data_IF_721816558267
#
_entry.id   IF_721816558267
#
_cell.length_a   1.000
_cell.length_b   1.000
_cell.length_c   1.000
_cell.angle_alpha   90.00
_cell.angle_beta   90.00
_cell.angle_gamma   90.00
#
_symmetry.space_group_name_H-M   'P 1'
#
loop_
_entity.id
_entity.type
_entity.pdbx_description
1 polymer ?
#
# COMPACT_ATOMS: atom_id res chain seq x y z
N UNK A 1 -17.86 -6.85 -11.46
CA UNK A 1 -18.00 -6.41 -10.37
C UNK A 1 -16.45 -6.54 -9.37
N UNK A 2 -15.91 -5.98 -8.71
CA UNK A 2 -14.76 -6.30 -7.33
C UNK A 2 -15.68 -6.58 -6.16
N UNK A 3 -15.26 -8.17 -5.76
CA UNK A 3 -15.98 -9.00 -4.86
C UNK A 3 -16.52 -8.28 -3.80
N UNK A 4 -15.58 -7.12 -3.65
CA UNK A 4 -14.95 -6.15 -2.09
C UNK A 4 -16.77 -5.16 -2.23
N UNK A 5 -16.66 -4.67 -3.52
CA UNK A 5 -17.80 -3.16 -3.44
C UNK A 5 -19.17 -4.24 -3.54
N UNK A 6 -19.25 -5.50 -3.68
CA UNK A 6 -20.13 -6.59 -2.93
C UNK A 6 -20.86 -6.63 -2.08
N UNK A 7 -19.72 -7.05 -1.36
CA UNK A 7 -19.56 -7.06 0.63
C UNK A 7 -19.97 -5.89 1.47
N UNK A 8 -19.16 -4.50 1.14
CA UNK A 8 -19.84 -3.30 1.00
C UNK A 8 -21.24 -2.55 1.06
N UNK A 9 -21.63 -3.03 -0.42
CA UNK A 9 -23.19 -2.59 -0.41
C UNK A 9 -24.14 -3.44 0.42
N UNK A 10 -23.73 -4.67 0.54
CA UNK A 10 -24.24 -6.06 1.27
C UNK A 10 -24.18 -5.35 2.68
N UNK A 11 -23.46 -4.41 3.33
CA UNK A 11 -23.41 -3.66 4.78
C UNK A 11 -24.06 -2.66 4.93
N UNK A 12 -24.54 -2.17 3.89
CA UNK A 12 -24.81 -0.38 3.79
C UNK A 12 -24.19 0.47 3.53
N UNK A 13 -23.13 0.11 2.98
CA UNK A 13 -21.93 0.93 2.73
C UNK A 13 -22.05 1.85 1.87
N UNK A 14 -21.77 3.14 0.95
CA UNK A 14 -22.22 3.74 0.03
C UNK A 14 -21.09 3.76 -0.72
N UNK A 15 -21.19 3.44 -1.74
CA UNK A 15 -20.04 3.17 -2.72
C UNK A 15 -19.90 4.56 -3.64
N UNK A 16 -18.73 5.46 -4.00
CA UNK A 16 -18.66 6.46 -4.97
C UNK A 16 -18.90 6.09 -6.23
N UNK A 17 -19.39 6.70 -6.73
CA UNK A 17 -19.15 6.20 -8.48
C UNK A 17 -18.27 6.05 -9.36
N UNK A 18 -17.02 7.30 -8.85
CA UNK A 18 -16.08 7.32 -9.36
C UNK A 18 -15.67 5.98 -9.09
N UNK A 19 -14.96 5.43 -7.89
CA UNK A 19 -14.47 3.90 -8.12
C UNK A 19 -14.61 3.05 -9.53
N UNK A 20 -16.20 3.38 -10.08
CA UNK A 20 -16.20 2.74 -11.40
C UNK A 20 -14.36 3.02 -12.61
N UNK A 21 -13.71 4.22 -12.30
CA UNK A 21 -12.74 4.25 -12.74
C UNK A 21 -11.26 3.72 -12.15
N UNK A 22 -11.19 3.55 -11.20
CA UNK A 22 -10.01 3.07 -10.44
C UNK A 22 -9.76 1.28 -11.37
N UNK A 23 -8.21 1.26 -11.37
CA UNK A 23 -7.88 -0.16 -12.50
C UNK A 23 -7.67 -0.92 -11.26
N UNK A 24 -7.62 -2.11 -11.83
CA UNK A 24 -7.27 -3.19 -10.84
C UNK A 24 -5.91 -3.84 -10.57
N UNK A 25 -4.92 -3.80 -10.06
CA UNK A 25 -3.61 -4.09 -10.14
C UNK A 25 -3.59 -5.86 -10.83
N UNK A 26 -3.96 -6.23 -9.81
CA UNK A 26 -4.03 -7.78 -9.85
C UNK A 26 -4.23 -8.39 -11.29
N UNK A 27 -5.33 -7.70 -12.07
CA UNK A 27 -5.46 -7.88 -13.39
C UNK A 27 -4.69 -7.74 -14.39
N UNK A 28 -3.77 -6.89 -14.41
CA UNK A 28 -2.89 -6.52 -15.10
C UNK A 28 -1.32 -7.47 -14.95
N UNK A 29 -1.26 -7.91 -13.96
CA UNK A 29 -0.07 -8.83 -13.37
C UNK A 29 -0.19 -10.20 -13.50
N UNK A 30 -1.82 -10.39 -13.62
CA UNK A 30 -2.45 -11.57 -14.10
C UNK A 30 -2.25 -12.04 -15.49
N UNK A 31 -2.60 -11.20 -16.63
CA UNK A 31 -2.06 -11.00 -17.99
C UNK A 31 -1.12 -11.17 -18.35
N UNK A 32 0.54 -10.57 -17.63
CA UNK A 32 1.68 -10.99 -17.95
C UNK A 32 2.45 -12.15 -17.39
N UNK A 33 2.06 -12.80 -16.09
CA UNK A 33 2.25 -13.87 -15.67
C UNK A 33 1.59 -15.27 -16.64
N UNK A 34 1.15 -14.66 -18.04
CA UNK A 34 0.74 -15.81 -18.61
C UNK A 34 1.48 -16.80 -19.09
N UNK A 35 2.85 -16.40 -19.03
CA UNK A 35 3.94 -17.56 -19.59
C UNK A 35 5.45 -17.92 -18.38
N UNK A 36 5.68 -17.48 -17.26
CA UNK A 36 6.37 -17.43 -16.18
C UNK A 36 7.46 -16.62 -16.18
N UNK A 37 7.30 -15.83 -17.36
CA UNK A 37 8.16 -14.68 -17.57
C UNK A 37 7.79 -13.25 -17.33
N UNK A 38 7.50 -13.29 -15.71
CA UNK A 38 7.40 -11.57 -15.09
C UNK A 38 8.41 -10.71 -15.20
N UNK A 39 8.59 -9.87 -16.54
CA UNK A 39 9.48 -8.92 -16.83
C UNK A 39 8.92 -7.74 -15.34
N UNK A 40 10.21 -8.12 -14.42
CA UNK A 40 9.94 -7.21 -13.58
C UNK A 40 9.86 -5.88 -13.65
N UNK A 41 10.57 -5.78 -14.54
CA UNK A 41 11.27 -3.66 -14.97
C UNK A 41 9.57 -3.37 -16.00
N UNK A 42 8.80 -4.14 -16.72
CA UNK A 42 7.30 -3.94 -17.13
C UNK A 42 6.41 -3.61 -16.41
N UNK A 43 6.18 -4.64 -15.15
CA UNK A 43 5.32 -4.90 -14.61
C UNK A 43 5.18 -4.01 -13.24
N UNK A 44 6.61 -3.48 -12.76
CA UNK A 44 7.35 -2.20 -11.77
C UNK A 44 6.26 -0.92 -13.08
N UNK A 45 7.15 -1.05 -14.18
CA UNK A 45 6.16 0.49 -14.37
C UNK A 45 4.65 0.52 -14.81
N UNK A 46 4.10 -0.67 -15.30
CA UNK A 46 2.52 -0.75 -15.24
C UNK A 46 1.71 -0.05 -14.31
N UNK A 47 2.71 -0.39 -12.93
CA UNK A 47 2.21 -0.58 -11.81
C UNK A 47 1.88 1.08 -11.43
N UNK A 48 3.36 1.71 -11.72
CA UNK A 48 3.54 3.14 -11.43
C UNK A 48 2.27 3.79 -12.62
N UNK A 49 1.91 3.03 -13.82
CA UNK A 49 1.14 3.66 -14.75
C UNK A 49 -0.36 3.61 -13.86
N UNK A 50 -0.92 2.30 -13.43
CA UNK A 50 -2.37 2.13 -12.61
C UNK A 50 -1.85 3.13 -11.55
N UNK A 51 -1.31 3.51 -10.33
CA UNK A 51 -0.94 3.69 -9.25
C UNK A 51 -1.28 5.29 -9.78
N UNK A 52 -0.60 6.10 -10.68
CA UNK A 52 -0.96 7.59 -11.01
C UNK A 52 -2.18 7.72 -11.35
N UNK A 53 -2.65 6.60 -12.08
CA UNK A 53 -4.64 6.77 -12.78
C UNK A 53 -4.96 6.67 -11.54
N UNK A 54 -5.21 5.72 -10.67
CA UNK A 54 -5.80 5.74 -9.14
C UNK A 54 -5.79 6.73 -8.46
N UNK A 55 -4.63 7.39 -8.52
CA UNK A 55 -4.10 8.68 -7.79
C UNK A 55 -5.23 9.88 -8.71
N UNK A 56 -5.39 9.89 -9.35
CA UNK A 56 -5.91 10.79 -9.96
C UNK A 56 -7.57 11.05 -9.99
N UNK A 57 -7.78 10.06 -9.75
CA UNK A 57 -9.29 9.47 -9.45
C UNK A 57 -9.49 10.02 -8.32
N UNK A 58 -8.71 9.71 -6.93
CA UNK A 58 -8.91 10.26 -6.08
C UNK A 58 -9.09 11.77 -5.77
N UNK A 59 -7.42 12.44 -6.42
CA UNK A 59 -7.27 13.63 -6.34
C UNK A 59 -7.98 14.65 -6.66
N UNK A 60 -9.25 14.29 -8.11
CA UNK A 60 -10.65 14.33 -8.56
C UNK A 60 -11.63 14.85 -7.53
N UNK A 61 -11.65 13.57 -6.78
CA UNK A 61 -12.94 13.62 -6.09
C UNK A 61 -12.72 14.62 -4.66
N UNK A 62 -11.77 14.40 -4.07
CA UNK A 62 -11.16 15.44 -2.58
C UNK A 62 -11.17 16.74 -3.41
N UNK A 63 -10.75 17.25 -4.47
CA UNK A 63 -11.05 18.28 -4.68
C UNK A 63 -12.31 19.33 -5.02
N UNK A 64 -13.29 18.23 -5.18
CA UNK A 64 -14.52 18.54 -5.52
C UNK A 64 -15.47 18.07 -4.41
N UNK A 65 -15.15 17.40 -3.42
CA UNK A 65 -16.09 16.92 -2.19
C UNK A 65 -15.28 17.20 -1.10
N UNK A 66 -15.63 17.70 0.47
CA UNK A 66 -14.66 17.91 1.40
C UNK A 66 -14.70 16.36 2.52
N UNK A 67 -14.13 15.99 2.93
CA UNK A 67 -13.34 14.88 3.86
C UNK A 67 -12.99 15.37 4.80
N UNK A 68 -13.15 15.06 5.99
CA UNK A 68 -12.36 14.68 7.52
C UNK A 68 -11.50 14.05 7.84
N UNK A 69 -11.89 12.61 7.13
CA UNK A 69 -10.87 11.58 7.51
C UNK A 69 -10.09 10.57 6.24
N UNK A 70 -9.84 10.08 5.69
CA UNK A 70 -9.06 9.50 4.69
C UNK A 70 -8.48 8.18 5.19
N UNK A 71 -8.69 7.09 5.00
CA UNK A 71 -8.58 5.56 5.08
C UNK A 71 -8.00 4.97 4.31
N UNK A 72 -6.69 4.70 4.08
CA UNK A 72 -6.14 3.95 2.85
C UNK A 72 -6.14 2.59 3.50
N UNK A 73 -6.37 1.58 2.92
CA UNK A 73 -6.11 0.16 3.33
C UNK A 73 -4.84 -0.55 1.64
N UNK A 74 -3.78 -0.20 2.21
CA UNK A 74 -2.80 -0.42 0.76
C UNK A 74 -3.32 0.50 -0.02
N UNK A 75 -3.45 1.39 0.14
CA UNK A 75 -3.83 2.28 -1.13
C UNK A 75 -2.24 3.02 -1.39
N UNK A 76 -1.63 2.40 -2.03
CA UNK A 76 -0.27 2.78 -2.26
C UNK A 76 -0.10 4.07 -3.10
N UNK A 77 -1.04 4.10 -3.96
CA UNK A 77 -1.07 5.61 -4.87
C UNK A 77 -1.06 6.49 -4.35
N UNK A 78 -2.22 6.21 -3.24
CA UNK A 78 -2.64 7.60 -2.04
C UNK A 78 -1.28 8.29 -1.15
N UNK A 79 -1.05 6.88 -0.95
CA UNK A 79 0.33 7.02 0.58
C UNK A 79 1.81 7.22 -0.43
N UNK A 80 1.94 6.51 -1.19
CA UNK A 80 3.16 7.47 -2.42
C UNK A 80 3.29 8.64 -2.46
N UNK A 81 1.95 9.27 -3.02
CA UNK A 81 1.90 10.41 -3.47
C UNK A 81 1.56 11.70 -3.08
N UNK A 82 1.13 11.17 -1.96
CA UNK A 82 1.22 12.15 -0.46
C UNK A 82 2.55 12.56 0.40
N UNK A 83 3.22 11.72 0.35
CA UNK A 83 4.83 11.55 0.55
C UNK A 83 5.30 13.24 -0.64
N UNK A 84 5.17 12.20 -1.51
CA UNK A 84 5.72 13.25 -2.70
C UNK A 84 4.82 14.78 -2.91
N UNK A 85 4.02 14.88 -2.41
CA UNK A 85 2.83 16.15 -2.99
C UNK A 85 2.31 16.78 -1.26
N UNK A 86 3.31 16.66 0.24
CA UNK A 86 2.71 16.85 1.14
C UNK A 86 1.80 17.92 1.32
N UNK A 87 1.48 18.90 0.46
CA UNK A 87 0.91 20.16 0.49
C UNK A 87 -0.60 19.66 0.25
N UNK A 88 -0.72 18.31 -0.52
CA UNK A 88 -2.23 17.68 -1.21
C UNK A 88 -2.84 16.86 -0.01
N UNK A 89 -2.54 17.05 1.14
CA UNK A 89 -2.87 16.16 1.91
C UNK A 89 -3.92 17.09 3.24
N UNK A 90 -5.18 17.45 3.12
CA UNK A 90 -5.80 18.00 3.31
C UNK A 90 -7.01 17.50 4.48
N UNK A 91 -6.94 16.31 5.09
CA UNK A 91 -8.13 15.61 5.41
C UNK A 91 -6.81 14.89 6.54
N UNK A 92 -6.98 14.31 7.80
CA UNK A 92 -6.31 13.29 8.87
C UNK A 92 -6.59 11.99 7.54
N UNK A 93 -5.27 11.39 8.21
CA UNK A 93 -4.95 10.20 6.71
C UNK A 93 -4.31 9.01 7.77
N UNK A 94 -5.25 7.88 7.52
CA UNK A 94 -4.75 6.50 8.36
C UNK A 94 -5.06 5.21 7.68
N UNK A 95 -3.32 5.44 7.20
CA UNK A 95 -2.49 3.90 6.30
C UNK A 95 -2.89 2.78 7.29
N UNK A 96 -3.59 2.00 6.33
CA UNK A 96 -3.72 -0.16 7.22
C UNK A 96 -2.70 -0.82 5.78
N UNK A 97 -1.91 -1.69 6.49
CA UNK A 97 -1.04 -2.72 5.91
C UNK A 97 -1.28 -4.10 6.60
N UNK A 98 -1.42 -5.20 5.99
CA UNK A 98 -0.76 -6.02 6.57
C UNK A 98 0.69 -7.25 6.09
N UNK A 99 1.24 -6.12 5.70
CA UNK A 99 2.46 -6.28 5.39
C UNK A 99 3.41 -5.02 4.78
N UNK A 100 4.91 -4.67 5.14
CA UNK A 100 5.78 -3.28 5.38
C UNK A 100 7.08 -3.94 4.82
N UNK A 101 7.61 -3.43 3.99
CA UNK A 101 8.77 -3.30 2.88
C UNK A 101 8.50 -4.89 1.85
N UNK A 102 9.24 -5.43 1.26
CA UNK A 102 9.75 -6.31 0.45
C UNK A 102 10.71 -6.92 0.85
N UNK A 103 11.02 -8.03 0.43
CA UNK A 103 12.36 -9.42 0.58
C UNK A 103 12.59 -9.68 -1.21
N UNK A 104 13.61 -10.04 -1.43
CA UNK A 104 13.89 -10.38 -2.68
C UNK A 104 13.54 -11.54 -3.05
N UNK A 105 13.63 -12.50 -3.66
CA UNK A 105 13.00 -13.44 -3.86
C UNK A 105 14.16 -14.48 -3.84
N UNK A 106 14.10 -15.94 -3.58
CA UNK A 106 15.15 -16.85 -3.52
C UNK A 106 16.22 -16.81 -4.41
N UNK A 107 15.35 -16.90 -5.51
CA UNK A 107 15.92 -17.45 -7.04
C UNK A 107 16.82 -16.17 -7.89
N UNK A 108 15.87 -15.13 -7.57
CA UNK A 108 16.02 -13.47 -7.99
C UNK A 108 17.35 -12.87 -7.93
N UNK A 109 18.56 -13.33 -7.62
CA UNK A 109 20.49 -13.05 -7.14
C UNK A 109 20.10 -11.68 -6.82
N UNK A 110 21.79 -11.47 -6.97
CA UNK A 110 22.34 -10.21 -6.51
C UNK A 110 21.63 -8.63 -6.55
N UNK A 111 21.20 -8.90 -8.32
CA UNK A 111 21.06 -7.82 -9.02
C UNK A 111 19.30 -7.56 -8.11
N UNK A 112 18.33 -8.37 -7.89
CA UNK A 112 17.05 -7.98 -7.32
C UNK A 112 17.37 -7.85 -5.84
N UNK A 113 17.87 -8.29 -5.23
CA UNK A 113 18.09 -7.98 -4.13
C UNK A 113 18.59 -6.56 -3.73
N UNK A 114 19.52 -6.15 -4.57
CA UNK A 114 20.41 -4.27 -4.65
C UNK A 114 18.55 -3.69 -4.77
N UNK A 115 17.83 -4.47 -5.95
CA UNK A 115 16.64 -3.49 -6.35
C UNK A 115 15.80 -3.19 -4.98
N UNK A 116 15.61 -4.46 -4.94
CA UNK A 116 14.49 -4.34 -3.21
C UNK A 116 15.16 -3.71 -2.34
N UNK A 117 16.33 -3.71 -2.07
CA UNK A 117 16.62 -2.88 -1.00
C UNK A 117 16.79 -1.54 -1.02
N UNK A 118 17.27 -0.93 -2.23
CA UNK A 118 16.98 -0.21 -2.61
C UNK A 118 15.57 0.90 -2.55
N UNK A 119 14.69 -0.09 -3.04
CA UNK A 119 13.09 0.44 -3.11
C UNK A 119 12.68 0.52 -1.41
N UNK A 120 12.98 -0.44 -0.23
CA UNK A 120 13.01 -0.36 1.07
C UNK A 120 13.52 0.48 0.91
N UNK A 121 14.82 1.21 0.98
CA UNK A 121 15.32 2.69 1.29
C UNK A 121 14.86 3.86 1.43
N UNK A 122 14.08 3.59 -0.34
CA UNK A 122 13.61 5.06 -0.49
C UNK A 122 12.15 4.81 0.52
N UNK A 123 11.48 4.23 0.66
CA UNK A 123 9.98 3.54 1.45
C UNK A 123 10.82 4.43 2.97
N UNK A 124 11.58 4.31 3.42
CA UNK A 124 11.81 4.50 4.63
C UNK A 124 12.41 6.23 4.63
N UNK A 125 13.17 6.60 3.58
CA UNK A 125 13.10 7.70 3.66
C UNK A 125 12.22 9.05 3.53
N UNK A 126 11.10 8.10 2.48
CA UNK A 126 9.86 8.85 2.55
C UNK A 126 9.18 9.15 3.89
N UNK A 127 8.88 8.09 4.69
CA UNK A 127 8.45 8.17 5.75
C UNK A 127 8.92 8.81 6.72
N UNK A 128 10.43 8.99 6.87
CA UNK A 128 11.30 9.51 7.96
C UNK A 128 11.13 11.33 7.40
N UNK A 129 11.39 11.60 5.95
CA UNK A 129 11.15 13.10 5.78
C UNK A 129 10.17 13.76 5.90
N UNK A 130 8.82 12.83 6.34
CA UNK A 130 7.28 13.25 5.84
C UNK A 130 6.06 12.65 7.20
N UNK A 131 7.32 12.67 8.60
CA UNK A 131 6.44 11.90 9.19
C UNK A 131 4.95 12.30 10.00
N UNK A 132 4.30 13.33 9.27
CA UNK A 132 3.20 13.80 9.42
C UNK A 132 2.40 13.15 8.16
N UNK A 133 2.51 12.85 7.59
CA UNK A 133 1.38 12.69 6.23
C UNK A 133 0.79 11.02 7.01
N UNK A 134 0.78 10.40 7.58
CA UNK A 134 -0.10 9.46 8.16
C UNK A 134 -0.32 9.94 9.63
N UNK A 135 -1.56 10.25 9.59
CA UNK A 135 -1.76 10.59 11.12
C UNK A 135 -1.84 9.29 12.50
N UNK A 136 -2.25 8.36 11.50
CA UNK A 136 -2.25 6.80 11.98
C UNK A 136 -1.76 5.58 11.50
N UNK A 137 -0.68 4.75 11.12
CA UNK A 137 -0.42 3.93 10.40
C UNK A 137 -1.02 2.63 11.21
N UNK A 138 -1.56 1.64 10.95
CA UNK A 138 -2.08 0.33 11.27
C UNK A 138 -1.60 -0.60 10.59
N UNK A 139 -0.70 -2.01 11.40
CA UNK A 139 -0.30 -2.74 11.39
C UNK A 139 -1.71 -4.14 11.71
N UNK A 140 -2.06 -4.39 10.27
CA UNK A 140 -3.35 -5.42 10.57
C UNK A 140 -3.31 -7.17 11.15
N UNK A 141 -2.59 -7.01 12.26
CA UNK A 141 -1.60 -8.29 12.38
C UNK A 141 -1.64 -8.22 13.56
N UNK A 142 -0.30 -9.18 14.09
CA UNK A 142 0.53 -9.19 15.38
C UNK A 142 1.89 -8.57 15.39
N UNK A 143 3.04 -8.12 16.20
CA UNK A 143 4.12 -8.06 15.79
C UNK A 143 5.01 -9.32 15.56
N UNK A 144 4.58 -10.66 15.64
CA UNK A 144 5.08 -12.05 15.90
C UNK A 144 4.16 -12.42 14.38
N UNK A 145 3.68 -11.38 13.68
CA UNK A 145 3.58 -12.04 12.27
C UNK A 145 4.18 -11.11 10.65
N UNK A 146 5.19 -9.83 11.75
CA UNK A 146 6.41 -9.20 10.80
C UNK A 146 7.01 -10.15 10.95
N UNK A 147 7.83 -10.37 9.53
CA UNK A 147 9.59 -10.88 9.44
C UNK A 147 10.09 -10.27 10.01
N UNK A 148 11.29 -11.36 10.47
CA UNK A 148 12.41 -11.00 10.90
C UNK A 148 13.33 -10.56 10.24
N UNK A 149 13.41 -10.32 9.33
CA UNK A 149 14.92 -10.30 8.13
C UNK A 149 15.06 -8.21 7.79
N UNK A 150 16.12 -8.16 7.37
CA UNK A 150 16.42 -6.81 7.34
C UNK A 150 15.51 -6.07 6.34
N UNK A 151 15.37 -5.27 5.80
CA UNK A 151 14.89 -4.57 4.48
C UNK A 151 15.79 -4.48 3.49
N UNK A 152 17.33 -5.17 3.66
CA UNK A 152 19.05 -4.81 3.10
C UNK A 152 19.77 -4.94 3.34
N UNK A 153 20.41 -4.60 3.28
CA UNK A 153 22.54 -4.57 4.00
C UNK A 153 22.63 -3.15 4.14
N UNK A 154 22.63 -2.64 5.34
CA UNK A 154 22.63 -2.05 6.59
C UNK A 154 21.52 -1.16 6.45
N UNK A 155 20.40 -1.85 6.24
CA UNK A 155 19.06 -1.34 6.72
C UNK A 155 18.63 -2.29 8.19
N UNK A 156 17.32 -1.06 8.51
CA UNK A 156 16.94 -2.18 10.24
C UNK A 156 16.34 -3.18 9.43
N UNK A 157 16.08 -4.00 10.74
CA UNK A 157 15.14 -5.36 10.49
C UNK A 157 13.60 -5.07 10.47
N UNK A 158 13.12 -5.32 9.76
CA UNK A 158 11.39 -4.63 9.68
C UNK A 158 10.95 -5.02 10.84
N UNK A 159 11.09 -5.93 11.38
CA UNK A 159 9.60 -5.87 12.63
C UNK A 159 10.07 -4.84 13.41
N UNK A 160 11.63 -4.78 13.82
CA UNK A 160 12.05 -3.69 14.93
C UNK A 160 11.28 -2.35 14.62
N UNK A 161 11.41 -1.80 12.86
CA UNK A 161 11.11 -0.56 12.34
C UNK A 161 9.50 -0.87 12.15
N UNK A 162 8.96 -1.84 12.01
CA UNK A 162 7.44 -1.88 12.14
C UNK A 162 6.67 -1.52 13.33
N UNK A 163 7.47 -2.20 14.60
CA UNK A 163 7.14 -2.11 15.61
C UNK A 163 7.26 -0.55 16.46
N UNK A 164 8.08 0.40 15.56
CA UNK A 164 8.58 2.23 15.92
C UNK A 164 7.60 2.65 15.03
N UNK A 165 7.11 1.99 13.98
CA UNK A 165 6.07 3.05 13.04
C UNK A 165 5.00 2.85 12.51
N UNK A 166 4.16 1.44 13.49
CA UNK A 166 2.52 1.28 13.20
C UNK A 166 1.81 0.99 15.22
N UNK A 167 0.94 0.98 15.01
CA UNK A 167 0.29 0.80 16.30
C UNK A 167 -0.43 -0.65 15.15
N UNK A 168 -1.08 -1.58 15.79
CA UNK A 168 -1.01 -2.53 16.03
C UNK A 168 -2.37 -3.50 16.27
N UNK A 169 -3.08 -3.89 15.22
CA UNK A 169 -4.93 -3.59 15.03
C UNK A 169 -5.26 -5.02 15.27
N UNK A 170 -3.91 -6.14 15.40
CA UNK A 170 -4.78 -7.64 15.65
C UNK A 170 -5.30 -7.41 14.08
N UNK A 171 -5.99 -9.11 14.45
CA UNK A 171 -6.63 -9.55 13.29
C UNK A 171 -8.12 -8.97 13.31
N UNK A 172 -8.70 -8.84 11.88
CA UNK A 172 -9.83 -8.32 11.71
C UNK A 172 -10.49 -9.10 11.18
N UNK A 173 -11.55 -10.24 11.80
CA UNK A 173 -12.08 -11.35 11.42
C UNK A 173 -13.48 -10.74 10.94
N UNK A 174 -14.16 -11.17 10.13
CA UNK A 174 -15.25 -11.00 9.01
C UNK A 174 -16.22 -12.10 9.54
N UNK A 175 -16.34 -12.45 10.95
CA UNK A 175 -17.04 -13.23 11.67
C UNK A 175 -16.91 -13.13 12.96
N UNK A 176 -18.15 -13.28 13.85
CA UNK A 176 -17.65 -13.12 15.16
C UNK A 176 -17.51 -14.03 15.41
N UNK A 177 -16.72 -14.51 16.24
CA UNK A 177 -16.18 -15.71 17.27
C UNK A 177 -17.01 -15.83 17.95
N UNK A 178 -17.71 -17.16 17.94
CA UNK A 178 -18.40 -17.50 19.25
C UNK A 178 -17.78 -18.30 20.04
#
# INVERSE_FOLDING_TARGET
>A
QHPVTTVLEARGERIHPASAFLANESHHIESESAEHDLHCFQAIRRMDEILLANFMVFHDLVRDEDYDLWIGDEAWELDYYLHENPEQKRAAYVWLTDFVGWLPMADGGEREAFLTADYNAEMIEHIARFPRIRDRALYVGNPVDVVGDAFGPDLPLIRDWTEQHFDFAGYVSGFDPD
#
